data_IF_218065729272
#
_entry.id   IF_218065729272
#
_cell.length_a   1.000
_cell.length_b   1.000
_cell.length_c   1.000
_cell.angle_alpha   90.00
_cell.angle_beta   90.00
_cell.angle_gamma   90.00
#
_symmetry.space_group_name_H-M   'P 1'
#
loop_
_entity.id
_entity.type
_entity.pdbx_description
1 polymer ?
#
# COMPACT_ATOMS: atom_id res chain seq x y z
N UNK A 1 -1.59 0.86 -10.34
CA UNK A 1 -1.05 0.46 -11.49
C UNK A 1 -1.43 0.78 -13.04
N UNK A 2 -0.84 1.04 -13.55
CA UNK A 2 -0.98 1.22 -15.09
C UNK A 2 -0.86 -0.12 -15.60
N UNK A 3 -1.97 -0.55 -16.33
CA UNK A 3 -2.07 -2.18 -16.79
C UNK A 3 -1.32 -2.16 -18.35
N UNK A 4 -1.13 -0.85 -18.85
CA UNK A 4 -0.45 -1.41 -20.39
C UNK A 4 1.22 -0.82 -19.90
N UNK A 5 1.50 -0.37 -18.98
CA UNK A 5 2.91 0.09 -18.70
C UNK A 5 3.72 -1.12 -18.52
N UNK A 6 4.86 -1.43 -18.60
CA UNK A 6 5.93 -2.52 -18.16
C UNK A 6 6.16 -2.00 -16.86
N UNK A 7 6.33 -3.17 -16.03
CA UNK A 7 6.74 -3.20 -14.53
C UNK A 7 7.83 -2.47 -14.41
N UNK A 8 8.70 -1.89 -15.34
CA UNK A 8 9.66 -1.03 -14.96
C UNK A 8 9.14 0.16 -15.06
N UNK A 9 8.22 0.86 -15.99
CA UNK A 9 7.66 1.92 -16.10
C UNK A 9 7.20 1.80 -14.97
N UNK A 10 6.24 1.20 -14.50
CA UNK A 10 5.24 1.39 -13.30
C UNK A 10 5.83 1.78 -12.16
N UNK A 11 7.32 1.37 -12.01
CA UNK A 11 7.89 1.59 -10.61
C UNK A 11 8.92 2.96 -11.04
N UNK A 12 8.71 3.61 -12.09
CA UNK A 12 9.42 4.94 -12.68
C UNK A 12 8.38 6.06 -12.21
N UNK A 13 6.82 5.62 -12.05
CA UNK A 13 5.94 6.72 -12.23
C UNK A 13 5.96 7.53 -11.50
N UNK A 14 6.35 7.52 -10.09
CA UNK A 14 6.95 8.89 -9.24
C UNK A 14 8.05 9.26 -9.27
N UNK A 15 9.23 8.63 -10.13
CA UNK A 15 10.20 9.25 -10.44
C UNK A 15 10.90 9.94 -11.48
N UNK A 16 9.85 9.42 -12.66
CA UNK A 16 9.88 10.23 -14.06
C UNK A 16 10.70 11.00 -14.52
N UNK A 17 10.85 12.18 -13.70
CA UNK A 17 11.28 13.38 -14.18
C UNK A 17 12.80 13.94 -13.47
N UNK A 18 13.28 12.69 -12.03
CA UNK A 18 14.37 12.61 -11.48
C UNK A 18 15.45 12.59 -12.52
N UNK A 19 17.04 12.79 -12.76
CA UNK A 19 18.34 13.41 -13.08
C UNK A 19 18.69 11.39 -13.19
N UNK A 20 18.13 10.74 -12.17
CA UNK A 20 18.77 9.31 -12.07
C UNK A 20 18.70 8.62 -13.23
N UNK A 21 17.54 9.29 -13.77
CA UNK A 21 16.53 7.52 -14.72
C UNK A 21 17.12 8.76 -16.32
N UNK A 22 17.75 9.70 -16.20
CA UNK A 22 17.83 10.39 -18.03
C UNK A 22 19.56 10.47 -17.68
N UNK A 23 19.28 9.59 -19.15
CA UNK A 23 21.15 10.10 -19.74
C UNK A 23 21.18 10.80 -20.83
N UNK A 24 21.87 12.05 -21.44
CA UNK A 24 21.82 13.30 -22.55
C UNK A 24 20.35 13.33 -22.74
N UNK A 25 19.29 13.59 -21.45
CA UNK A 25 17.78 14.06 -21.75
C UNK A 25 17.55 12.68 -22.12
N UNK A 26 17.41 11.95 -22.63
CA UNK A 26 16.67 10.67 -22.45
C UNK A 26 16.44 9.48 -21.76
N UNK A 27 15.16 8.76 -21.38
CA UNK A 27 15.45 7.53 -20.67
C UNK A 27 16.54 6.15 -20.72
N UNK A 28 17.49 6.25 -19.35
CA UNK A 28 18.25 5.14 -19.52
C UNK A 28 17.30 3.79 -19.12
N UNK A 29 16.96 3.07 -20.28
CA UNK A 29 15.79 1.90 -20.55
C UNK A 29 16.99 0.88 -19.57
N UNK A 30 17.95 0.95 -19.93
CA UNK A 30 19.08 -0.17 -19.34
C UNK A 30 18.94 0.07 -17.96
N UNK A 31 19.13 1.23 -17.19
CA UNK A 31 19.34 1.62 -15.94
C UNK A 31 18.30 1.56 -15.41
N UNK A 32 16.89 1.44 -15.55
CA UNK A 32 15.87 1.43 -15.20
C UNK A 32 15.15 0.06 -15.66
N UNK A 33 16.29 -1.10 -16.66
CA UNK A 33 15.28 -2.36 -16.15
C UNK A 33 16.51 -2.80 -14.93
N UNK A 34 17.51 -2.93 -14.90
CA UNK A 34 18.29 -3.28 -13.91
C UNK A 34 18.00 -2.78 -12.79
N UNK A 35 17.11 -1.45 -12.32
CA UNK A 35 16.49 -1.27 -11.02
C UNK A 35 15.60 -2.17 -10.83
N UNK A 36 14.96 -2.61 -11.95
CA UNK A 36 13.23 -2.95 -11.92
C UNK A 36 13.93 -4.59 -11.60
N UNK A 37 14.55 -5.15 -11.95
CA UNK A 37 15.21 -6.57 -11.83
C UNK A 37 15.23 -6.72 -10.54
N UNK A 38 16.11 -5.61 -10.07
CA UNK A 38 16.76 -5.71 -8.29
C UNK A 38 15.26 -5.45 -7.38
N UNK A 39 13.95 -4.96 -7.60
CA UNK A 39 13.26 -4.43 -6.91
C UNK A 39 11.93 -5.80 -7.33
N UNK A 40 12.14 -6.36 -7.76
CA UNK A 40 11.57 -7.82 -9.04
C UNK A 40 11.79 -8.82 -7.78
N UNK A 41 12.97 -8.80 -7.65
CA UNK A 41 13.83 -9.98 -6.72
C UNK A 41 13.81 -9.44 -5.02
N UNK A 42 13.73 -8.42 -4.50
CA UNK A 42 13.50 -7.71 -3.43
C UNK A 42 12.48 -7.77 -3.08
N UNK A 43 11.03 -7.99 -3.65
CA UNK A 43 9.63 -7.66 -3.18
C UNK A 43 9.43 -8.85 -3.76
N UNK A 44 9.83 -10.18 -4.25
CA UNK A 44 9.72 -11.53 -4.63
C UNK A 44 8.61 -11.36 -5.80
N UNK A 45 8.69 -10.50 -6.58
CA UNK A 45 7.48 -10.56 -8.05
C UNK A 45 7.52 -11.63 -8.48
N UNK A 46 6.80 -12.47 -8.87
CA UNK A 46 6.76 -13.23 -9.61
C UNK A 46 6.53 -12.99 -11.25
N UNK A 47 7.36 -12.23 -12.13
CA UNK A 47 7.80 -11.86 -13.47
C UNK A 47 8.19 -12.87 -14.19
N UNK A 48 8.81 -12.73 -15.43
CA UNK A 48 10.16 -13.21 -16.45
C UNK A 48 10.72 -12.25 -16.70
N UNK A 49 10.64 -11.16 -16.63
CA UNK A 49 11.21 -9.62 -16.68
C UNK A 49 10.50 -8.57 -16.32
N UNK A 50 11.54 -7.55 -16.42
CA UNK A 50 10.55 -6.50 -16.42
C UNK A 50 10.07 -5.35 -17.27
N UNK A 51 10.15 -6.01 -18.39
CA UNK A 51 9.19 -5.38 -19.59
C UNK A 51 8.22 -5.72 -19.92
N UNK A 52 7.50 -6.96 -18.90
CA UNK A 52 6.19 -7.46 -19.24
C UNK A 52 5.56 -6.47 -18.52
N UNK A 53 3.93 -6.15 -19.45
CA UNK A 53 2.86 -5.41 -18.86
C UNK A 53 2.24 -5.69 -17.67
N UNK A 54 1.76 -4.87 -17.23
CA UNK A 54 1.12 -4.85 -15.66
C UNK A 54 0.07 -5.75 -15.80
N UNK A 55 -0.58 -5.98 -17.14
CA UNK A 55 -2.25 -6.56 -17.31
C UNK A 55 -1.47 -8.60 -17.15
N UNK A 56 -0.05 -8.63 -17.24
CA UNK A 56 0.02 -10.52 -17.44
C UNK A 56 0.66 -10.86 -16.16
N UNK A 57 0.50 -9.87 -14.94
CA UNK A 57 0.75 -10.36 -13.60
C UNK A 57 -0.55 -11.04 -12.95
N UNK A 58 -0.28 -11.70 -11.96
CA UNK A 58 -1.67 -11.75 -10.71
C UNK A 58 -1.58 -10.47 -10.02
N UNK A 59 -2.82 -10.67 -9.23
CA UNK A 59 -3.40 -9.21 -8.73
C UNK A 59 -2.26 -9.06 -7.49
N UNK A 60 -2.13 -10.21 -6.42
CA UNK A 60 -0.84 -10.12 -5.64
C UNK A 60 0.70 -10.05 -6.29
N UNK A 61 0.97 -10.19 -7.54
CA UNK A 61 1.84 -9.86 -8.02
C UNK A 61 2.00 -8.28 -8.38
N UNK A 62 0.93 -7.66 -8.95
CA UNK A 62 0.34 -6.27 -8.97
C UNK A 62 1.12 -5.36 -7.98
N UNK A 63 -0.13 -5.82 -6.45
CA UNK A 63 0.30 -5.24 -5.59
C UNK A 63 1.76 -5.50 -5.24
N UNK A 64 2.53 -6.23 -4.98
CA UNK A 64 3.83 -5.89 -4.91
C UNK A 64 4.41 -4.83 -5.60
N UNK A 65 4.62 -4.67 -6.75
CA UNK A 65 4.65 -3.79 -7.65
C UNK A 65 4.37 -2.16 -6.88
N UNK A 66 3.20 -1.96 -7.19
CA UNK A 66 2.45 -0.66 -6.11
C UNK A 66 3.03 -0.52 -4.79
N UNK A 67 3.33 -1.56 -4.17
CA UNK A 67 3.90 -1.14 -2.72
C UNK A 67 5.36 -1.00 -2.76
N UNK A 68 6.06 -1.83 -3.62
CA UNK A 68 7.40 -1.51 -3.63
C UNK A 68 7.64 0.06 -4.37
N UNK A 69 7.08 0.18 -5.01
CA UNK A 69 7.20 1.70 -5.94
C UNK A 69 7.00 2.71 -4.68
N UNK A 70 6.12 2.16 -3.94
CA UNK A 70 5.74 3.22 -2.32
C UNK A 70 6.80 3.23 -1.27
N UNK A 71 6.98 2.40 -1.21
CA UNK A 71 8.51 2.04 -0.74
C UNK A 71 9.74 2.55 -1.02
N UNK A 72 9.46 2.35 -2.14
CA UNK A 72 11.18 2.64 -2.96
C UNK A 72 11.27 4.37 -2.97
N UNK A 73 10.19 4.56 -3.33
CA UNK A 73 10.01 6.21 -2.92
C UNK A 73 10.54 7.23 -1.86
N UNK A 74 11.22 6.16 -0.98
CA UNK A 74 12.05 6.24 0.24
C UNK A 74 11.30 7.97 0.99
N UNK A 75 10.10 7.74 1.50
CA UNK A 75 9.10 8.84 1.79
C UNK A 75 9.28 8.83 3.27
N UNK A 76 8.94 9.78 3.97
CA UNK A 76 8.98 9.57 5.77
C UNK A 76 7.68 9.27 6.08
N UNK A 77 6.79 9.65 5.15
CA UNK A 77 5.34 9.05 5.63
C UNK A 77 4.75 8.28 4.07
N UNK A 78 3.80 7.48 4.30
CA UNK A 78 2.85 6.17 3.58
C UNK A 78 2.01 6.00 3.54
N UNK A 79 1.07 6.60 2.30
CA UNK A 79 -0.44 5.94 2.88
C UNK A 79 -1.03 4.68 2.00
N UNK A 80 -1.07 3.75 2.52
CA UNK A 80 -1.72 2.57 1.97
C UNK A 80 -3.39 2.51 2.27
N UNK A 81 -4.17 2.61 0.87
CA UNK A 81 -5.65 2.70 1.00
C UNK A 81 -6.05 1.36 0.17
N UNK A 82 -6.84 0.23 1.15
CA UNK A 82 -7.06 -0.88 0.43
C UNK A 82 -5.97 -1.50 0.54
N UNK A 83 -4.99 -1.82 0.98
CA UNK A 83 -3.99 -2.73 0.37
C UNK A 83 -3.74 -3.95 0.38
N UNK A 84 -4.92 -4.84 0.52
CA UNK A 84 -5.08 -6.10 0.26
C UNK A 84 -6.72 -6.26 0.24
N UNK A 85 -7.24 -5.94 -0.28
CA UNK A 85 -8.85 -6.06 -1.01
C UNK A 85 -8.63 -6.66 -2.49
N UNK A 86 -8.73 -8.27 -1.88
CA UNK A 86 -8.94 -8.73 -3.43
C UNK A 86 -7.51 -9.81 -3.46
N UNK A 87 -6.78 -9.92 -2.94
CA UNK A 87 -5.75 -10.43 -2.43
C UNK A 87 -6.27 -12.23 -2.16
N UNK A 88 -5.43 -12.95 -2.40
CA UNK A 88 -5.03 -14.41 -1.87
C UNK A 88 -4.37 -14.17 -0.57
N UNK A 89 -4.11 -14.66 0.64
CA UNK A 89 -3.32 -15.52 1.78
C UNK A 89 -2.13 -14.56 2.06
N UNK A 90 -1.46 -15.16 0.91
CA UNK A 90 -0.27 -15.13 1.09
C UNK A 90 0.47 -13.53 0.45
N UNK A 91 -0.46 -13.37 -0.38
CA UNK A 91 -0.35 -11.72 -0.82
C UNK A 91 -0.77 -10.87 0.25
N UNK A 92 -1.75 -11.06 1.08
CA UNK A 92 -1.89 -10.44 2.78
C UNK A 92 -1.14 -10.61 3.32
N UNK A 93 -0.52 -11.92 3.57
CA UNK A 93 0.23 -11.65 4.81
C UNK A 93 1.70 -10.98 4.26
N UNK A 94 2.35 -10.99 3.00
CA UNK A 94 3.18 -9.98 2.40
C UNK A 94 3.07 -8.58 2.43
N UNK A 95 1.61 -8.32 2.48
CA UNK A 95 1.59 -6.61 2.53
C UNK A 95 1.98 -6.27 4.06
N UNK A 96 1.40 -7.12 4.80
CA UNK A 96 1.29 -6.75 6.46
C UNK A 96 2.78 -6.91 7.10
N UNK A 97 3.18 -7.70 6.38
CA UNK A 97 4.70 -7.53 6.87
C UNK A 97 5.60 -5.97 6.24
N UNK A 98 5.62 -5.75 5.04
CA UNK A 98 5.73 -4.73 4.47
C UNK A 98 5.60 -3.86 5.48
N UNK A 99 4.41 -3.46 5.84
CA UNK A 99 3.71 -2.31 6.22
C UNK A 99 4.40 -2.07 7.96
N UNK A 100 4.68 -3.52 8.61
CA UNK A 100 5.10 -3.70 10.05
C UNK A 100 6.99 -3.32 9.87
N UNK A 101 7.31 -3.67 8.89
CA UNK A 101 8.87 -3.59 8.48
C UNK A 101 9.12 -1.86 8.19
N UNK A 102 8.07 -1.56 7.29
CA UNK A 102 8.49 0.22 7.43
C UNK A 102 8.06 1.42 8.31
N UNK A 103 7.17 0.47 9.48
CA UNK A 103 7.04 1.21 10.81
C UNK A 103 8.42 0.96 11.75
N UNK A 104 8.92 -0.05 11.39
CA UNK A 104 9.74 -0.60 12.26
C UNK A 104 11.30 0.61 11.79
N UNK A 105 11.45 0.98 10.41
CA UNK A 105 12.17 1.82 9.87
C UNK A 105 11.69 3.17 10.43
N UNK A 106 11.00 3.50 11.33
CA UNK A 106 10.44 4.83 11.86
C UNK A 106 9.72 5.69 10.71
N UNK A 107 9.15 4.94 9.68
CA UNK A 107 8.16 5.55 8.78
C UNK A 107 6.99 5.90 9.69
N UNK A 108 6.02 7.00 9.21
CA UNK A 108 4.79 7.42 9.26
C UNK A 108 3.78 6.54 8.34
N UNK A 109 3.19 5.77 8.76
CA UNK A 109 1.86 4.94 7.84
C UNK A 109 0.60 5.47 8.60
N UNK A 110 -0.07 5.51 7.22
CA UNK A 110 -1.46 5.68 7.36
C UNK A 110 -2.04 4.33 6.52
N UNK A 111 -3.07 3.81 7.29
CA UNK A 111 -3.45 2.76 6.69
C UNK A 111 -5.00 3.00 6.62
N UNK A 112 -5.68 2.94 5.56
CA UNK A 112 -7.32 3.41 5.44
C UNK A 112 -7.59 1.68 4.93
N UNK A 113 -8.62 1.06 5.75
CA UNK A 113 -9.32 -0.38 5.13
C UNK A 113 -10.65 -0.68 5.69
N UNK A 114 -11.51 -0.96 5.23
CA UNK A 114 -12.75 -1.79 6.03
C UNK A 114 -12.32 -3.11 6.53
N UNK A 115 -11.20 -3.42 6.31
CA UNK A 115 -10.99 -4.89 7.14
C UNK A 115 -10.61 -4.82 8.36
N UNK A 116 -11.56 -4.70 9.50
CA UNK A 116 -11.04 -4.55 10.97
C UNK A 116 -9.97 -5.38 11.04
N UNK A 117 -10.08 -6.97 10.93
CA UNK A 117 -8.61 -7.71 11.12
C UNK A 117 -7.50 -6.97 10.55
N UNK A 118 -7.04 -6.46 9.73
CA UNK A 118 -5.90 -5.93 9.27
C UNK A 118 -5.81 -4.68 9.89
N UNK A 119 -6.92 -3.31 10.30
CA UNK A 119 -6.98 -2.62 11.41
C UNK A 119 -6.35 -2.70 12.56
N UNK A 120 -6.57 -3.66 13.56
CA UNK A 120 -6.17 -4.35 14.56
C UNK A 120 -4.97 -5.08 14.81
N UNK A 121 -4.62 -5.56 13.72
CA UNK A 121 -3.26 -6.12 13.67
C UNK A 121 -2.58 -4.96 13.47
N UNK A 122 -2.65 -3.98 12.31
CA UNK A 122 -1.19 -3.16 11.99
C UNK A 122 -1.05 -2.09 12.92
N UNK A 123 -2.40 -1.29 13.21
CA UNK A 123 -2.68 -0.07 13.96
C UNK A 123 -1.96 0.01 15.09
N UNK A 124 -1.50 1.39 15.60
CA UNK A 124 -1.07 1.73 16.73
C UNK A 124 -2.16 2.59 17.88
N UNK A 125 -2.98 3.43 16.38
CA UNK A 125 -4.23 4.62 16.86
C UNK A 125 -5.29 3.80 15.72
N UNK A 126 -6.36 4.00 15.60
CA UNK A 126 -8.17 3.59 14.84
C UNK A 126 -8.51 4.71 14.75
N UNK A 127 -8.25 5.81 13.65
CA UNK A 127 -9.19 6.99 13.60
C UNK A 127 -11.00 6.10 12.69
N UNK A 128 -12.10 6.29 13.22
CA UNK A 128 -13.10 6.23 12.75
C UNK A 128 -13.87 7.57 12.30
N UNK A 129 -13.92 6.50 10.66
CA UNK A 129 -14.86 8.26 9.87
C UNK A 129 -16.03 7.67 10.09
N UNK A 130 -17.03 8.83 10.16
CA UNK A 130 -18.48 8.57 9.31
C UNK A 130 -19.04 9.88 8.94
N UNK A 131 -19.63 9.53 7.91
CA UNK A 131 -20.02 11.39 7.01
C UNK A 131 -19.11 12.20 7.08
N UNK A 132 -17.84 12.01 6.78
CA UNK A 132 -16.86 13.00 6.83
C UNK A 132 -16.39 13.57 8.11
N UNK A 133 -16.94 12.92 9.05
CA UNK A 133 -16.35 13.59 10.18
C UNK A 133 -15.47 12.33 11.42
N UNK A 134 -14.97 12.35 12.21
CA UNK A 134 -14.37 11.60 12.96
C UNK A 134 -15.50 11.03 13.96
N UNK A 135 -15.90 10.07 13.92
CA UNK A 135 -16.64 9.37 14.78
C UNK A 135 -15.81 8.67 16.34
N UNK A 136 -14.65 8.48 16.08
CA UNK A 136 -13.79 8.33 16.89
C UNK A 136 -12.43 7.63 16.60
N UNK A 137 -11.24 8.35 18.02
CA UNK A 137 -10.04 7.60 18.29
C UNK A 137 -9.86 6.36 18.94
N UNK A 138 -9.07 5.69 18.88
CA UNK A 138 -8.64 4.65 20.20
C UNK A 138 -7.75 3.86 19.96
N UNK A 139 -6.61 3.44 20.64
CA UNK A 139 -5.81 2.57 20.50
C UNK A 139 -6.69 0.72 20.66
N UNK A 140 -6.23 0.32 19.69
CA UNK A 140 -6.48 -1.29 19.14
C UNK A 140 -6.88 -1.68 20.89
N UNK A 141 -6.41 -1.90 21.60
CA UNK A 141 -6.41 -2.14 22.97
C UNK A 141 -7.91 -1.56 23.86
N UNK A 142 -7.99 -0.72 23.66
CA UNK A 142 -9.43 0.05 23.91
C UNK A 142 -11.01 -0.31 23.02
N UNK A 143 -10.78 -0.39 22.48
CA UNK A 143 -12.25 -0.95 21.61
C UNK A 143 -12.05 -2.07 20.86
N UNK A 144 -13.04 -2.48 20.76
CA UNK A 144 -13.70 -3.69 19.68
C UNK A 144 -14.01 -3.64 18.68
N UNK A 145 -14.44 -4.88 17.67
CA UNK A 145 -14.62 -4.87 16.21
C UNK A 145 -16.26 -4.25 16.19
N UNK A 146 -17.17 -4.74 17.46
CA UNK A 146 -18.62 -4.65 17.49
C UNK A 146 -18.60 -3.10 17.68
N UNK A 147 -18.20 -2.30 18.38
CA UNK A 147 -17.74 -0.72 19.07
C UNK A 147 -17.46 0.06 17.67
N UNK A 148 -16.73 -0.74 16.98
CA UNK A 148 -15.97 0.27 15.69
C UNK A 148 -16.79 0.03 14.65
N UNK A 149 -17.42 -0.99 14.34
CA UNK A 149 -18.80 -1.48 13.36
C UNK A 149 -20.00 -0.66 13.76
N UNK A 150 -20.52 0.20 15.04
CA UNK A 150 -21.43 0.57 15.38
C UNK A 150 -21.02 2.35 15.27
N UNK A 151 -19.89 2.66 15.40
CA UNK A 151 -19.45 4.05 14.93
C UNK A 151 -19.26 4.20 13.26
N UNK A 152 -19.14 2.90 12.71
CA UNK A 152 -18.78 3.21 11.33
C UNK A 152 -20.42 3.52 10.75
N UNK A 153 -21.39 2.73 11.31
CA UNK A 153 -22.71 3.09 10.85
C UNK A 153 -23.20 4.15 11.12
N UNK A 154 -22.57 4.98 12.26
CA UNK A 154 -22.85 6.32 12.51
C UNK A 154 -23.68 6.22 14.40
N UNK A 155 -23.84 4.80 14.89
CA UNK A 155 -24.35 5.01 15.89
C UNK A 155 -23.11 5.40 17.18
N UNK A 156 -23.81 6.39 17.69
CA UNK A 156 -23.29 7.19 19.08
C UNK A 156 -24.37 6.42 20.01
N UNK A 157 -23.15 5.93 21.25
CA UNK A 157 -23.82 5.62 22.61
C UNK A 157 -25.37 6.76 22.97
N UNK A 158 -26.31 5.86 23.17
CA UNK A 158 -27.61 6.41 23.04
C UNK A 158 -28.27 7.69 22.12
N UNK A 159 -27.55 7.83 21.07
CA UNK A 159 -28.67 8.99 19.97
C UNK A 159 -28.35 8.49 18.44
N UNK A 160 -29.43 7.77 18.40
CA UNK A 160 -30.24 7.27 17.01
C UNK A 160 -30.06 9.17 16.60
N UNK A 161 -29.55 9.55 15.50
CA UNK A 161 -29.74 10.21 14.79
C UNK A 161 -30.04 10.43 13.72
N UNK A 162 -31.82 10.74 13.43
CA UNK A 162 -32.53 11.07 12.51
C UNK A 162 -31.91 11.87 11.50
#
# INVERSE_FOLDING_TARGET
MVMNLSIAENLLLKESYGPKWRKHGLLDRKRLNRYAEEVIRRYSVKAPDPSVPGWSLSGGNQQKIVVAREVEAGKKMILFDQPTRGLDLGAIHYVHKTILEEKAKGKCILLVSTELSEIFTLSDRIVVLYRGKIAGIYKPSEVDAGKIGLLMSGYRNGEEKR
#
